data_IF_570762430623
#
_entry.id   IF_570762430623
#
_cell.length_a   1.000
_cell.length_b   1.000
_cell.length_c   1.000
_cell.angle_alpha   90.00
_cell.angle_beta   90.00
_cell.angle_gamma   90.00
#
_symmetry.space_group_name_H-M   'P 1'
#
loop_
_entity.id
_entity.type
_entity.pdbx_description
1 polymer ?
#
# COMPACT_ATOMS: atom_id res chain seq x y z
N UNK A 1 -23.01 7.08 26.88
CA UNK A 1 -22.48 6.68 25.92
C UNK A 1 -22.77 5.38 25.59
N UNK A 2 -22.58 5.30 24.29
CA UNK A 2 -23.21 4.16 23.34
C UNK A 2 -21.70 3.22 23.04
N UNK A 3 -21.78 2.28 23.93
CA UNK A 3 -20.47 1.14 23.61
C UNK A 3 -20.52 1.06 22.13
N UNK A 4 -19.30 0.83 21.42
CA UNK A 4 -19.51 0.27 20.07
C UNK A 4 -19.99 -1.19 19.99
N UNK A 5 -20.55 -1.90 19.11
CA UNK A 5 -21.12 -3.45 19.10
C UNK A 5 -19.67 -3.90 18.52
N UNK A 6 -19.64 -5.20 19.07
CA UNK A 6 -18.80 -6.46 18.94
C UNK A 6 -18.47 -6.50 17.47
N UNK A 7 -19.31 -6.07 16.90
CA UNK A 7 -18.82 -6.23 15.28
C UNK A 7 -18.00 -5.36 14.38
N UNK A 8 -17.98 -3.95 14.89
CA UNK A 8 -17.06 -3.00 14.26
C UNK A 8 -15.54 -3.03 15.19
N UNK A 9 -15.73 -3.91 15.95
CA UNK A 9 -13.98 -4.33 16.98
C UNK A 9 -13.60 -5.49 15.98
N UNK A 10 -14.45 -6.43 15.42
CA UNK A 10 -14.04 -7.39 14.96
C UNK A 10 -13.33 -7.31 13.55
N UNK A 11 -14.31 -6.33 12.76
CA UNK A 11 -13.75 -5.66 11.46
C UNK A 11 -12.30 -4.88 11.35
N UNK A 12 -12.30 -3.85 13.12
CA UNK A 12 -11.00 -3.16 13.42
C UNK A 12 -9.81 -3.75 13.34
N UNK A 13 -9.40 -5.20 14.01
CA UNK A 13 -8.93 -5.98 14.48
C UNK A 13 -8.20 -6.67 12.90
N UNK A 14 -9.31 -7.43 12.24
CA UNK A 14 -8.18 -7.54 10.48
C UNK A 14 -7.83 -6.41 10.34
N UNK A 15 -8.08 -5.01 10.11
CA UNK A 15 -8.10 -3.79 9.39
C UNK A 15 -6.34 -3.61 10.16
N UNK A 16 -6.38 -3.93 11.27
CA UNK A 16 -5.28 -3.18 12.03
C UNK A 16 -4.17 -4.38 12.21
N UNK A 17 -4.40 -5.83 11.78
CA UNK A 17 -3.43 -6.29 11.49
C UNK A 17 -2.47 -6.25 10.36
N UNK A 18 -3.85 -5.16 9.30
CA UNK A 18 -2.86 -4.66 8.43
C UNK A 18 -2.45 -4.03 8.45
N UNK A 19 -1.80 -3.01 9.05
CA UNK A 19 -1.24 -1.72 9.65
C UNK A 19 0.06 -1.77 10.43
N UNK A 20 0.07 -3.36 10.55
CA UNK A 20 2.16 -3.75 11.40
C UNK A 20 2.75 -3.09 10.10
N UNK A 21 2.86 -2.88 9.15
CA UNK A 21 4.18 -3.06 8.00
C UNK A 21 4.46 -2.18 7.14
N UNK A 22 3.25 -0.99 6.94
CA UNK A 22 3.62 0.36 6.14
C UNK A 22 4.35 1.30 6.90
N UNK A 23 4.44 1.45 8.29
CA UNK A 23 5.17 2.14 9.23
C UNK A 23 6.52 1.81 9.26
N UNK A 24 7.32 0.54 9.00
CA UNK A 24 8.43 0.03 9.22
C UNK A 24 9.37 0.15 8.33
N UNK A 25 9.06 0.94 7.18
CA UNK A 25 9.98 1.44 6.30
C UNK A 25 10.06 2.82 6.12
N UNK A 26 9.92 3.63 7.24
CA UNK A 26 10.24 4.60 7.35
C UNK A 26 11.36 5.04 8.20
N UNK A 27 12.48 5.55 7.71
CA UNK A 27 13.87 6.08 8.43
C UNK A 27 13.35 7.69 8.96
N UNK A 28 12.46 7.38 9.48
CA UNK A 28 11.85 8.86 10.23
C UNK A 28 13.06 10.02 11.11
N UNK A 29 14.00 10.20 10.21
CA UNK A 29 14.36 11.80 10.30
C UNK A 29 14.03 12.33 9.05
N UNK A 30 12.73 13.50 9.41
CA UNK A 30 12.69 15.21 9.02
C UNK A 30 11.86 15.66 9.62
N UNK A 31 12.15 16.50 10.62
CA UNK A 31 11.08 17.69 11.30
C UNK A 31 10.81 18.39 10.22
N UNK A 32 9.39 18.25 9.09
CA UNK A 32 8.68 18.61 8.74
C UNK A 32 7.64 18.87 8.73
N UNK A 33 6.52 19.11 9.40
CA UNK A 33 4.88 19.17 9.25
C UNK A 33 4.64 20.31 8.52
N UNK A 34 4.45 19.46 7.16
CA UNK A 34 3.44 19.99 6.17
C UNK A 34 3.72 19.07 5.16
N UNK A 35 2.48 18.69 4.38
CA UNK A 35 1.48 17.66 3.41
C UNK A 35 2.15 16.58 3.49
N UNK A 36 1.76 15.59 4.30
CA UNK A 36 2.07 13.92 3.99
C UNK A 36 0.90 14.16 2.79
N UNK A 37 0.78 14.30 1.72
CA UNK A 37 -0.86 13.59 0.72
C UNK A 37 -0.49 12.18 1.39
N UNK A 38 -1.20 11.74 1.64
CA UNK A 38 -1.82 9.76 1.67
C UNK A 38 -1.78 9.55 0.24
N UNK A 39 -0.82 9.18 -0.56
CA UNK A 39 -0.78 8.99 -1.93
C UNK A 39 -0.61 7.32 -1.26
N UNK A 40 -1.82 6.60 -1.46
CA UNK A 40 -1.60 5.66 -1.17
C UNK A 40 -2.40 5.12 -2.83
N UNK A 41 -1.81 3.97 -3.14
CA UNK A 41 -2.55 3.41 -4.47
C UNK A 41 -3.87 2.68 -4.34
N UNK A 42 -4.87 3.27 -3.93
CA UNK A 42 -6.07 2.54 -3.43
C UNK A 42 -6.21 1.24 -4.33
N UNK A 43 -6.58 1.12 -5.52
CA UNK A 43 -6.57 0.30 -5.85
C UNK A 43 -5.79 -1.61 -5.90
N UNK A 44 -4.44 -0.95 -5.87
CA UNK A 44 -3.47 -2.22 -5.71
C UNK A 44 -3.43 -2.40 -4.23
N UNK A 45 -3.99 -1.91 -3.59
CA UNK A 45 -3.92 -2.09 -1.75
C UNK A 45 -5.23 -2.87 -1.57
N UNK A 46 -6.60 -1.81 -2.45
CA UNK A 46 -7.68 -2.60 -1.98
C UNK A 46 -7.65 -4.22 -3.11
N UNK A 47 -7.42 -4.27 -3.44
CA UNK A 47 -7.24 -5.68 -4.14
C UNK A 47 -6.13 -6.85 -3.51
N UNK A 48 -5.62 -6.27 -2.99
CA UNK A 48 -4.45 -7.52 -2.32
C UNK A 48 -5.33 -7.43 -1.00
N UNK A 49 -6.42 -6.52 -0.01
CA UNK A 49 -6.57 -6.50 1.18
C UNK A 49 -8.04 -7.69 0.28
N UNK A 50 -8.66 -7.42 -0.21
CA UNK A 50 -9.81 -8.34 -0.45
C UNK A 50 -9.27 -9.56 -0.67
N UNK A 51 -8.63 -10.30 -1.57
CA UNK A 51 -7.97 -11.24 -1.91
C UNK A 51 -7.11 -12.30 -0.82
N UNK A 52 -6.70 -11.42 0.52
CA UNK A 52 -6.26 -11.79 1.84
C UNK A 52 -7.75 -12.32 2.21
N UNK A 53 -8.69 -11.60 2.54
CA UNK A 53 -10.02 -11.33 2.87
C UNK A 53 -10.48 -12.45 2.42
N UNK A 54 -10.51 -13.06 1.21
CA UNK A 54 -11.03 -14.14 0.69
C UNK A 54 -9.89 -15.44 0.96
N UNK A 55 -8.78 -15.48 1.06
CA UNK A 55 -7.99 -16.56 1.06
C UNK A 55 -8.40 -16.52 2.64
N UNK A 56 -8.70 -15.97 3.62
CA UNK A 56 -8.94 -16.20 5.49
C UNK A 56 -10.14 -16.91 5.13
N UNK A 57 -11.22 -16.35 4.65
CA UNK A 57 -12.92 -16.99 4.26
C UNK A 57 -13.09 -17.86 3.95
N UNK A 58 -11.77 -18.74 2.44
CA UNK A 58 -11.94 -19.75 1.70
C UNK A 58 -10.74 -21.01 2.77
N UNK A 59 -10.16 -20.46 3.60
CA UNK A 59 -9.86 -21.45 4.53
C UNK A 59 -7.98 -21.44 4.24
N UNK A 60 -7.83 -21.18 3.13
CA UNK A 60 -6.70 -21.17 2.20
C UNK A 60 -5.50 -20.06 3.01
N UNK A 61 -5.68 -18.91 3.46
CA UNK A 61 -5.05 -18.60 4.70
C UNK A 61 -5.40 -18.52 6.30
N UNK A 62 -4.66 -18.87 6.97
CA UNK A 62 -4.99 -19.14 8.59
C UNK A 62 -4.75 -17.53 9.23
N UNK A 63 -5.61 -17.16 10.05
CA UNK A 63 -5.93 -15.93 10.92
C UNK A 63 -4.55 -16.59 12.26
N UNK A 64 -4.15 -15.76 12.80
CA UNK A 64 -3.73 -15.52 14.11
C UNK A 64 -4.35 -15.95 14.96
N UNK A 65 -4.38 -16.37 16.20
CA UNK A 65 -5.43 -16.13 17.57
C UNK A 65 -5.85 -14.87 17.80
N UNK A 66 -7.08 -14.64 18.79
CA UNK A 66 -7.57 -13.37 18.97
C UNK A 66 -6.45 -12.87 20.14
N UNK A 67 -5.89 -13.59 20.47
CA UNK A 67 -4.74 -12.71 21.63
C UNK A 67 -3.54 -12.50 21.19
N UNK A 68 -2.98 -13.31 19.99
CA UNK A 68 -2.05 -12.59 19.00
C UNK A 68 -2.60 -11.39 18.46
N UNK A 69 -3.75 -11.38 17.86
CA UNK A 69 -3.88 -10.26 16.95
C UNK A 69 -4.10 -9.09 17.95
N UNK A 70 -4.67 -9.00 19.17
CA UNK A 70 -4.90 -7.40 20.45
C UNK A 70 -3.47 -7.41 20.59
N UNK A 71 -2.94 -8.26 20.85
CA UNK A 71 -1.17 -8.32 21.39
C UNK A 71 -0.19 -7.25 20.10
N UNK A 72 -0.25 -7.92 18.95
CA UNK A 72 -0.04 -7.33 17.42
C UNK A 72 -0.79 -5.75 17.51
N UNK A 73 -2.02 -5.84 18.08
CA UNK A 73 -2.62 -3.72 17.56
C UNK A 73 -1.90 -3.08 19.43
N UNK A 74 -1.74 -3.72 19.76
CA UNK A 74 -0.97 -3.11 21.32
C UNK A 74 0.26 -2.78 21.21
N UNK A 75 0.99 -3.49 20.55
CA UNK A 75 2.27 -3.19 20.27
C UNK A 75 2.43 -1.89 18.93
N UNK A 76 2.02 -2.33 17.94
CA UNK A 76 1.65 -1.04 16.87
C UNK A 76 1.46 0.21 17.73
N UNK A 77 0.48 0.69 18.37
CA UNK A 77 0.17 1.85 18.90
C UNK A 77 1.64 2.17 20.01
N UNK A 78 2.20 1.17 20.67
CA UNK A 78 3.38 1.10 21.60
C UNK A 78 4.52 2.35 20.23
N UNK A 79 4.33 1.43 19.76
CA UNK A 79 5.86 2.22 18.39
C UNK A 79 5.36 3.04 17.89
N UNK A 80 3.88 3.67 17.60
CA UNK A 80 3.27 4.84 17.18
C UNK A 80 3.48 5.86 18.17
N UNK A 81 3.71 5.60 19.79
CA UNK A 81 3.84 6.64 20.79
C UNK A 81 4.95 6.74 21.21
N UNK A 82 6.16 5.54 20.83
CA UNK A 82 7.35 6.09 21.15
C UNK A 82 7.76 6.85 20.19
N UNK A 83 7.56 6.53 18.32
CA UNK A 83 7.97 7.52 17.55
C UNK A 83 7.20 8.72 17.18
N UNK A 84 6.30 9.40 18.67
CA UNK A 84 5.98 10.30 18.79
C UNK A 84 4.71 10.80 17.37
N UNK A 85 3.98 9.52 17.09
CA UNK A 85 3.45 9.98 15.58
C UNK A 85 2.20 10.19 16.28
N UNK A 86 0.95 11.18 15.79
CA UNK A 86 -0.12 11.15 16.36
C UNK A 86 -1.24 10.54 15.96
N UNK A 87 -1.99 10.02 16.30
CA UNK A 87 -3.00 8.93 16.29
C UNK A 87 -4.09 8.94 14.91
N UNK A 88 -3.93 10.33 14.56
CA UNK A 88 -5.06 10.29 13.08
C UNK A 88 -3.99 10.02 12.13
N UNK A 89 -2.82 9.69 11.80
CA UNK A 89 -2.01 8.64 10.80
C UNK A 89 -1.92 7.33 11.10
N UNK A 90 -2.55 6.89 12.11
CA UNK A 90 -2.52 5.41 12.30
C UNK A 90 -3.10 4.57 11.26
N UNK A 91 -3.84 5.28 10.04
CA UNK A 91 -4.48 4.14 8.96
C UNK A 91 -3.24 4.51 7.96
N UNK A 92 -2.23 5.43 7.73
CA UNK A 92 -1.58 5.90 6.94
C UNK A 92 -1.30 4.46 5.43
N UNK A 93 -1.69 4.01 5.18
CA UNK A 93 -1.61 3.22 4.06
C UNK A 93 0.17 3.31 3.40
N UNK A 94 0.89 2.57 3.04
CA UNK A 94 2.09 2.41 2.26
C UNK A 94 2.29 1.35 1.85
N UNK A 95 3.23 0.84 1.03
CA UNK A 95 3.55 -0.40 -0.11
C UNK A 95 3.57 -1.77 1.59
N UNK A 96 2.64 -2.99 0.28
CA UNK A 96 2.07 -3.89 0.75
C UNK A 96 2.75 -5.46 0.75
N UNK A 97 3.72 -5.50 0.21
CA UNK A 97 4.36 -6.62 0.25
C UNK A 97 4.22 -7.90 1.33
N UNK A 98 4.15 -7.74 2.14
CA UNK A 98 3.62 -8.52 3.37
C UNK A 98 1.99 -8.87 2.71
N UNK A 99 1.32 -8.62 2.43
CA UNK A 99 0.04 -9.00 2.02
C UNK A 99 0.02 -9.36 0.82
N UNK A 100 0.58 -9.30 0.12
CA UNK A 100 1.04 -10.26 -1.56
C UNK A 100 1.06 -11.40 -0.54
N UNK A 101 2.80 -11.68 0.12
CA UNK A 101 3.30 -13.04 0.74
C UNK A 101 1.77 -13.76 1.64
N UNK A 102 1.58 -13.16 2.60
CA UNK A 102 -0.21 -13.65 2.99
C UNK A 102 -1.34 -14.35 2.39
N UNK A 103 -1.17 -13.31 0.81
CA UNK A 103 -2.28 -14.08 0.08
C UNK A 103 -1.93 -14.87 -1.04
N UNK A 104 -0.51 -15.18 -1.05
CA UNK A 104 -0.03 -16.00 -2.11
C UNK A 104 0.10 -15.07 -3.09
N UNK A 105 0.13 -13.62 -3.64
CA UNK A 105 -0.07 -13.04 -4.59
C UNK A 105 1.29 -12.52 -4.92
N UNK A 106 1.95 -11.72 -6.01
CA UNK A 106 3.01 -11.17 -6.48
C UNK A 106 2.64 -10.15 -5.48
N UNK A 107 4.24 -9.81 -4.93
CA UNK A 107 4.68 -8.25 -4.85
C UNK A 107 3.63 -7.45 -5.79
N UNK A 108 4.05 -6.00 -4.87
CA UNK A 108 3.90 -4.91 -6.40
C UNK A 108 4.91 -4.89 -6.99
N UNK A 109 5.01 -4.16 -8.82
CA UNK A 109 6.06 -4.50 -9.26
C UNK A 109 7.24 -3.12 -9.33
N UNK A 110 8.29 -3.25 -9.33
CA UNK A 110 9.22 -2.75 -8.99
C UNK A 110 9.13 -1.28 -9.66
N UNK A 111 8.58 -0.70 -11.00
CA UNK A 111 8.38 0.02 -11.58
C UNK A 111 7.74 0.96 -10.96
N UNK A 112 6.46 0.17 -10.19
CA UNK A 112 5.21 0.76 -9.38
C UNK A 112 5.67 1.64 -8.34
N UNK A 113 6.59 0.73 -7.45
CA UNK A 113 7.04 1.76 -6.46
C UNK A 113 7.96 2.78 -6.61
N UNK A 114 8.55 2.99 -7.66
CA UNK A 114 9.35 4.01 -7.83
C UNK A 114 8.69 5.13 -8.76
N UNK A 115 7.26 4.73 -9.69
CA UNK A 115 6.67 6.40 -9.97
C UNK A 115 5.97 6.44 -8.93
N UNK A 116 5.58 5.95 -7.42
CA UNK A 116 4.79 6.27 -6.69
C UNK A 116 5.93 7.43 -6.12
N UNK A 117 7.21 7.08 -6.05
CA UNK A 117 8.29 7.36 -5.06
C UNK A 117 8.46 8.79 -5.95
N UNK A 118 8.79 8.43 -7.44
CA UNK A 118 8.99 9.90 -8.22
C UNK A 118 7.81 10.75 -8.31
N UNK A 119 6.60 10.15 -8.08
CA UNK A 119 5.41 11.13 -8.14
C UNK A 119 5.40 12.14 -7.05
N UNK A 120 5.43 11.45 -5.48
CA UNK A 120 5.59 11.96 -4.36
C UNK A 120 6.70 13.23 -4.41
N UNK A 121 7.86 12.86 -5.04
CA UNK A 121 8.98 13.80 -5.27
C UNK A 121 8.61 14.84 -5.91
N UNK A 122 8.38 14.65 -7.17
CA UNK A 122 7.63 15.66 -8.26
C UNK A 122 6.84 16.39 -8.03
N UNK A 123 5.45 16.40 -6.94
CA UNK A 123 4.51 16.88 -6.06
C UNK A 123 5.14 17.89 -5.24
N UNK A 124 6.26 17.24 -4.57
CA UNK A 124 6.84 17.90 -3.29
C UNK A 124 7.93 19.35 -3.71
N UNK A 125 8.31 19.54 -5.20
CA UNK A 125 9.56 19.81 -5.91
C UNK A 125 8.95 21.00 -6.21
N UNK A 126 7.34 20.62 -7.02
CA UNK A 126 6.87 21.34 -8.20
C UNK A 126 5.47 20.92 -8.71
N UNK A 127 4.70 21.45 -6.91
CA UNK A 127 3.23 21.18 -7.17
C UNK A 127 2.34 21.33 -7.78
N UNK A 128 2.57 22.52 -8.94
CA UNK A 128 1.99 23.40 -9.82
C UNK A 128 2.06 22.12 -10.94
N UNK A 129 3.13 21.99 -11.40
CA UNK A 129 3.41 21.51 -12.68
C UNK A 129 3.90 19.79 -12.98
N UNK A 130 3.04 19.11 -11.78
CA UNK A 130 3.66 17.98 -11.46
C UNK A 130 2.95 17.38 -12.03
N UNK A 131 1.83 17.51 -12.96
CA UNK A 131 1.01 16.37 -13.76
C UNK A 131 1.27 16.66 -15.02
N UNK A 132 2.17 18.11 -15.70
CA UNK A 132 2.55 18.25 -17.09
C UNK A 132 4.05 17.87 -17.56
N UNK A 133 4.79 17.80 -16.65
CA UNK A 133 6.23 17.81 -16.83
C UNK A 133 6.54 16.38 -15.74
N UNK A 134 7.26 15.53 -16.44
CA UNK A 134 8.33 14.73 -15.36
C UNK A 134 9.38 14.17 -15.99
N UNK A 135 9.98 13.44 -15.34
CA UNK A 135 11.80 12.96 -16.45
C UNK A 135 11.58 11.33 -15.51
N UNK A 136 10.85 10.80 -15.21
CA UNK A 136 10.80 9.62 -15.14
C UNK A 136 9.92 8.37 -16.55
N UNK A 137 10.42 8.85 -17.41
CA UNK A 137 9.66 8.51 -18.80
C UNK A 137 10.16 6.77 -19.32
N UNK A 138 11.22 6.31 -18.18
CA UNK A 138 11.47 5.28 -18.51
C UNK A 138 11.19 4.39 -17.47
N UNK A 139 10.21 4.89 -16.67
CA UNK A 139 9.57 3.91 -15.53
C UNK A 139 7.48 3.72 -16.23
N UNK A 140 7.64 4.54 -17.16
CA UNK A 140 6.26 4.57 -17.78
C UNK A 140 6.48 3.40 -19.15
N UNK A 141 7.61 3.46 -19.87
CA UNK A 141 8.58 2.20 -20.79
C UNK A 141 8.06 1.04 -19.74
N UNK A 142 8.58 0.79 -18.85
CA UNK A 142 8.94 -0.23 -17.94
C UNK A 142 7.40 -0.78 -17.98
N UNK A 143 6.37 0.14 -17.19
CA UNK A 143 4.86 -0.45 -16.56
C UNK A 143 4.06 -0.91 -18.33
N UNK A 144 4.31 -0.25 -19.44
CA UNK A 144 3.97 -0.79 -20.64
C UNK A 144 4.18 -1.89 -20.90
N UNK A 145 5.87 -2.00 -21.04
CA UNK A 145 6.33 -3.75 -21.59
C UNK A 145 5.55 -4.25 -20.12
N UNK A 146 5.55 -4.64 -18.93
CA UNK A 146 4.90 -4.78 -17.68
C UNK A 146 3.49 -5.17 -18.62
N UNK A 147 2.28 -4.44 -18.80
CA UNK A 147 1.09 -4.49 -19.70
C UNK A 147 0.53 -5.30 -20.46
N UNK A 148 2.16 -5.58 -21.55
CA UNK A 148 1.91 -6.73 -22.85
C UNK A 148 1.94 -7.85 -22.60
N UNK A 149 2.31 -8.35 -21.37
CA UNK A 149 1.81 -9.76 -20.48
C UNK A 149 0.04 -9.55 -20.57
N UNK A 150 -0.90 -8.86 -20.22
CA UNK A 150 -1.82 -8.96 -19.80
C UNK A 150 -3.15 -8.51 -21.67
N UNK A 151 -2.54 -8.33 -22.35
CA UNK A 151 -2.91 -7.56 -23.78
C UNK A 151 -3.31 -8.90 -24.32
N UNK A 152 -4.05 -9.11 -24.97
CA UNK A 152 -4.38 -10.11 -26.28
C UNK A 152 -3.48 -9.78 -27.51
N UNK A 153 -2.80 -11.07 -27.91
CA UNK A 153 -1.45 -10.94 -28.80
C UNK A 153 -1.75 -10.38 -29.96
N UNK A 154 -2.98 -10.05 -30.55
CA UNK A 154 -3.02 -8.85 -31.03
C UNK A 154 -2.69 -8.04 -31.61
N UNK A 155 -2.40 -7.02 -30.25
CA UNK A 155 -1.89 -6.01 -30.06
C UNK A 155 -0.51 -5.97 -30.12
N UNK A 156 0.09 -6.62 -29.91
CA UNK A 156 1.80 -6.85 -29.62
C UNK A 156 2.46 -6.63 -30.99
N UNK A 157 1.77 -6.18 -31.89
CA UNK A 157 2.86 -6.24 -33.22
C UNK A 157 1.76 -5.42 -34.87
N UNK A 158 1.86 -4.33 -34.44
CA UNK A 158 2.42 -3.77 -35.89
C UNK A 158 2.78 -2.39 -35.99
N UNK A 159 4.05 -2.36 -35.95
CA UNK A 159 5.08 -1.60 -36.24
C UNK A 159 5.95 -2.22 -37.08
N UNK A 160 5.95 -2.80 -38.22
CA UNK A 160 6.65 -2.33 -39.25
C UNK A 160 6.20 -2.21 -40.68
N UNK A 161 6.51 -1.71 -41.45
CA UNK A 161 6.03 -0.86 -42.80
C UNK A 161 5.46 0.30 -42.99
N UNK A 162 5.61 1.47 -43.33
CA UNK A 162 6.72 2.08 -44.80
C UNK A 162 7.56 3.05 -44.62
#
# INVERSE_FOLDING_TARGET
MLQPSSTMIEQSHLYLTLTKETCKVQNWNNHTSRNWLGQALPFPIFELQSKWVAGVLSGRCSLPSEQQMIKDVEAFYLELKAAAVPKRYTHLLAENDWLAAESGCQPWEEWRKQMLKEHVSNYLARPETYRDEWKDEYLIVQAQEDFCQYSPRELCGNGKEA
#
